data_IF_729683583460
#
_entry.id   IF_729683583460
#
_cell.length_a   1.000
_cell.length_b   1.000
_cell.length_c   1.000
_cell.angle_alpha   90.00
_cell.angle_beta   90.00
_cell.angle_gamma   90.00
#
_symmetry.space_group_name_H-M   'P 1'
#
loop_
_entity.id
_entity.type
_entity.pdbx_description
1 polymer ?
#
# COMPACT_ATOMS: atom_id res chain seq x y z
N UNK A 1 -12.89 -4.53 10.46
CA UNK A 1 -13.54 -5.22 9.34
C UNK A 1 -12.83 -6.04 8.63
N UNK A 2 -13.22 -7.70 8.77
CA UNK A 2 -12.01 -8.81 8.20
C UNK A 2 -12.03 -9.63 6.79
N UNK A 3 -13.21 -9.15 6.31
CA UNK A 3 -13.72 -8.92 4.93
C UNK A 3 -13.85 -7.73 3.95
N UNK A 4 -12.64 -7.78 3.31
CA UNK A 4 -12.60 -7.02 2.56
C UNK A 4 -12.30 -7.28 0.81
N UNK A 5 -12.49 -7.98 0.18
CA UNK A 5 -12.62 -8.58 -1.53
C UNK A 5 -11.97 -7.76 -2.29
N UNK A 6 -11.91 -6.46 -1.89
CA UNK A 6 -11.25 -5.60 -2.94
C UNK A 6 -9.38 -5.63 -2.29
N UNK A 7 -9.62 -5.80 -1.22
CA UNK A 7 -7.90 -5.58 -0.24
C UNK A 7 -7.28 -7.21 -0.52
N UNK A 8 -7.84 -7.91 -0.99
CA UNK A 8 -7.75 -9.21 -1.30
C UNK A 8 -7.31 -9.53 -2.60
N UNK A 9 -7.96 -9.07 -3.56
CA UNK A 9 -7.67 -8.86 -4.63
C UNK A 9 -6.30 -7.89 -5.34
N UNK A 10 -6.33 -6.90 -4.63
CA UNK A 10 -5.42 -5.97 -4.88
C UNK A 10 -3.69 -6.48 -4.39
N UNK A 11 -4.02 -7.29 -3.01
CA UNK A 11 -2.59 -7.87 -2.44
C UNK A 11 -2.25 -9.00 -3.60
N UNK A 12 -3.29 -10.13 -4.01
CA UNK A 12 -3.00 -10.84 -5.07
C UNK A 12 -2.25 -10.10 -5.94
N UNK A 13 -2.35 -8.99 -6.71
CA UNK A 13 -1.86 -8.22 -7.76
C UNK A 13 -0.63 -8.01 -7.13
N UNK A 14 -0.15 -7.11 -6.05
CA UNK A 14 0.98 -6.66 -6.02
C UNK A 14 2.00 -7.96 -5.58
N UNK A 15 1.70 -8.87 -4.58
CA UNK A 15 2.39 -10.14 -4.86
C UNK A 15 2.89 -10.75 -5.66
N UNK A 16 2.06 -10.89 -6.92
CA UNK A 16 2.78 -11.02 -8.48
C UNK A 16 3.86 -10.05 -9.08
N UNK A 17 4.39 -9.27 -8.08
CA UNK A 17 5.45 -8.19 -8.60
C UNK A 17 6.27 -7.71 -7.81
N UNK A 18 5.80 -8.41 -6.39
CA UNK A 18 7.27 -8.12 -5.42
C UNK A 18 8.64 -8.46 -5.79
N UNK A 19 8.76 -9.98 -6.00
CA UNK A 19 10.06 -10.35 -6.56
C UNK A 19 10.64 -9.61 -7.63
N UNK A 20 10.22 -8.82 -8.07
CA UNK A 20 10.37 -8.08 -9.10
C UNK A 20 11.08 -6.54 -9.02
N UNK A 21 10.21 -6.49 -7.88
CA UNK A 21 10.29 -4.84 -6.75
C UNK A 21 11.32 -4.74 -6.29
N UNK A 22 11.91 -6.13 -5.86
CA UNK A 22 12.70 -5.69 -4.53
C UNK A 22 14.03 -6.12 -5.64
N UNK A 23 14.37 -6.42 -6.57
CA UNK A 23 15.24 -6.15 -7.55
C UNK A 23 15.90 -5.04 -8.03
N UNK A 24 14.46 -3.75 -8.00
CA UNK A 24 14.79 -2.28 -8.00
C UNK A 24 15.03 -1.69 -6.46
N UNK A 25 14.77 -2.79 -5.74
CA UNK A 25 15.25 -1.77 -4.50
C UNK A 25 13.65 -1.27 -3.78
N UNK A 26 12.66 -1.86 -4.42
CA UNK A 26 11.53 -1.25 -3.61
C UNK A 26 10.61 -2.12 -2.84
N UNK A 27 10.91 -1.69 -1.86
CA UNK A 27 10.03 -2.49 -0.52
C UNK A 27 8.82 -2.58 -0.78
N UNK A 28 7.38 -3.36 -0.92
CA UNK A 28 6.20 -3.69 -0.38
C UNK A 28 5.82 -3.93 0.79
N UNK A 29 5.31 -3.07 1.35
CA UNK A 29 4.58 -2.70 2.90
C UNK A 29 3.21 -3.05 3.18
N UNK A 30 2.47 -3.23 3.86
CA UNK A 30 1.01 -3.92 4.17
C UNK A 30 1.06 -3.30 5.63
N UNK A 31 0.17 -1.72 5.91
CA UNK A 31 -0.02 -1.65 7.08
C UNK A 31 -1.61 -1.36 7.40
N UNK A 32 -1.89 -1.27 8.80
CA UNK A 32 -3.07 -1.61 9.41
C UNK A 32 -3.02 -0.43 10.36
N UNK A 33 -2.68 0.80 10.02
CA UNK A 33 -2.42 1.53 11.19
C UNK A 33 -3.40 2.90 10.81
N UNK A 34 -4.81 3.13 12.03
CA UNK A 34 -5.18 4.16 11.33
C UNK A 34 -4.88 5.49 11.65
N UNK A 35 -4.46 5.53 12.77
CA UNK A 35 -3.31 6.86 13.30
C UNK A 35 -2.51 7.45 12.45
N UNK A 36 -1.58 6.53 11.76
CA UNK A 36 -1.13 7.01 10.48
C UNK A 36 -1.92 7.66 9.17
N UNK A 37 -2.75 6.64 8.62
CA UNK A 37 -3.61 7.18 7.77
C UNK A 37 -4.21 8.57 8.09
N UNK A 38 -4.70 8.51 9.01
CA UNK A 38 -5.08 10.27 9.22
C UNK A 38 -4.30 10.88 9.41
N UNK A 39 -2.66 10.79 9.72
CA UNK A 39 -1.69 11.59 9.63
C UNK A 39 -1.21 11.80 8.03
N UNK A 40 -1.43 11.20 7.23
CA UNK A 40 -1.45 11.09 5.58
C UNK A 40 -2.38 11.70 4.87
N UNK A 41 -3.56 11.67 5.23
CA UNK A 41 -4.87 12.00 5.02
C UNK A 41 -5.51 10.95 4.16
N UNK A 42 -5.58 10.19 4.59
CA UNK A 42 -6.21 8.65 3.89
C UNK A 42 -7.54 8.79 4.63
N UNK A 43 -8.54 8.81 3.58
CA UNK A 43 -9.89 8.51 4.25
C UNK A 43 -10.43 7.20 3.14
N UNK A 44 -10.10 6.78 2.08
CA UNK A 44 -10.39 5.99 1.53
C UNK A 44 -9.78 4.65 1.76
N UNK A 45 -10.09 3.20 1.67
CA UNK A 45 -9.22 2.13 1.83
C UNK A 45 -9.99 1.01 0.82
N UNK A 46 -9.27 0.14 0.54
CA UNK A 46 -7.25 0.02 0.29
C UNK A 46 -7.03 1.23 -0.25
N UNK A 47 -6.08 1.66 0.11
CA UNK A 47 -5.03 3.06 -0.31
C UNK A 47 -3.30 2.41 -0.67
N UNK A 48 -3.14 2.81 -2.00
CA UNK A 48 -1.46 2.61 -1.96
C UNK A 48 -0.97 4.01 -2.02
N UNK A 49 0.53 3.80 -1.29
CA UNK A 49 0.92 5.21 -1.07
C UNK A 49 2.56 4.67 -1.72
N UNK A 50 3.12 5.31 -2.15
CA UNK A 50 4.84 5.37 -2.99
C UNK A 50 5.41 6.23 -2.30
N UNK A 51 6.41 5.22 -1.29
CA UNK A 51 7.45 6.58 -0.30
C UNK A 51 8.63 7.02 -1.24
N UNK A 52 8.86 7.99 -2.00
CA UNK A 52 10.34 8.33 -2.36
C UNK A 52 10.74 9.09 -1.71
N UNK A 53 12.00 8.90 -1.54
CA UNK A 53 12.89 9.74 -0.40
C UNK A 53 12.22 10.79 0.92
N UNK A 54 11.22 9.52 1.69
CA UNK A 54 10.63 10.19 2.03
C UNK A 54 9.25 10.58 1.94
N UNK A 55 8.95 11.52 0.58
CA UNK A 55 7.87 11.96 0.33
C UNK A 55 6.40 10.86 -0.17
N UNK A 56 5.67 11.00 0.39
CA UNK A 56 4.24 10.64 0.34
C UNK A 56 3.58 10.60 -0.90
N UNK A 57 3.62 9.75 -1.78
CA UNK A 57 2.73 9.80 -2.94
C UNK A 57 1.78 8.98 -3.13
N UNK A 58 0.46 9.48 -2.80
CA UNK A 58 -0.81 8.95 -2.88
C UNK A 58 -1.11 8.29 -4.42
N UNK A 59 -1.78 7.20 -4.82
CA UNK A 59 -1.73 6.42 -6.27
C UNK A 59 -3.35 6.53 -5.77
N UNK A 60 -4.40 7.18 -6.70
CA UNK A 60 -5.91 7.38 -7.14
C UNK A 60 -6.01 5.92 -8.07
#
# INVERSE_FOLDING_TARGET
KQNCHICDEILEGLERIDDECDVFGIHLVKIRDPQLAKRYSIKTFPALVYFRNGNPLLFE
#
